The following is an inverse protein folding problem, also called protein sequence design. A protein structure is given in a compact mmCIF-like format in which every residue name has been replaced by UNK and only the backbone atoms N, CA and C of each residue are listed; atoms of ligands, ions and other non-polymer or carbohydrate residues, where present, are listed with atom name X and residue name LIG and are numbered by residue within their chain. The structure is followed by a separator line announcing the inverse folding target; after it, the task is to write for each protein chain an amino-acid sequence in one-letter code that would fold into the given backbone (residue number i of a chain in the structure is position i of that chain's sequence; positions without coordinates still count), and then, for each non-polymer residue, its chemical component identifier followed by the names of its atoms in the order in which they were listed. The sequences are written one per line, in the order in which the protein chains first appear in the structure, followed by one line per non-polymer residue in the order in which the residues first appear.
data_IF_529670078215
#
_entry.id   IF_529670078215
#
_cell.length_a   1.000
_cell.length_b   1.000
_cell.length_c   1.000
_cell.angle_alpha   90.00
_cell.angle_beta   90.00
_cell.angle_gamma   90.00
#
_symmetry.space_group_name_H-M   'P 1'
#
loop_
_entity.id
_entity.type
_entity.pdbx_description
1 polymer ?
#
# COMPACT_ATOMS: atom_id res chain seq x y z
N UNK A 1 25.59 -3.83 1.25
CA UNK A 1 23.93 -4.03 1.23
C UNK A 1 23.48 -4.54 -0.14
N UNK A 2 22.22 -5.68 0.21
CA UNK A 2 22.05 -6.24 -0.76
C UNK A 2 21.29 -5.88 -1.54
N UNK A 3 20.90 -5.57 -2.67
CA UNK A 3 20.33 -5.24 -3.84
C UNK A 3 18.40 -5.32 -3.09
N UNK A 4 18.50 -6.68 -2.61
CA UNK A 4 16.89 -7.14 -1.83
C UNK A 4 16.62 -6.42 -0.97
N UNK A 5 17.78 -6.12 -0.34
CA UNK A 5 17.16 -5.79 1.26
C UNK A 5 17.38 -3.90 1.22
N UNK A 6 17.44 -3.52 0.34
CA UNK A 6 17.25 -1.99 -0.40
C UNK A 6 15.49 -2.03 -0.87
N UNK A 7 15.46 -2.94 -1.83
CA UNK A 7 14.24 -3.39 -2.39
C UNK A 7 12.98 -3.38 -1.24
N UNK A 8 13.79 -4.35 -0.16
CA UNK A 8 12.69 -4.94 1.04
C UNK A 8 12.05 -3.24 1.63
N UNK A 9 13.37 -2.66 2.12
CA UNK A 9 12.79 -1.06 2.38
C UNK A 9 12.08 -0.32 2.02
N UNK A 10 12.67 -0.36 0.52
CA UNK A 10 11.72 0.85 0.12
C UNK A 10 10.24 0.58 -0.17
N UNK A 11 9.99 -0.67 -0.19
CA UNK A 11 8.49 -1.63 -0.21
C UNK A 11 7.93 -1.56 1.62
N UNK A 12 8.92 -1.27 2.20
CA UNK A 12 8.21 -0.85 3.55
C UNK A 12 7.81 0.27 3.56
N UNK A 13 8.87 1.29 3.16
CA UNK A 13 8.42 2.82 3.40
C UNK A 13 7.48 3.30 2.47
N UNK A 14 7.12 2.31 1.33
CA UNK A 14 6.06 3.10 0.48
C UNK A 14 4.55 2.20 1.26
N UNK A 15 4.42 1.16 1.63
CA UNK A 15 3.24 0.53 2.51
C UNK A 15 3.10 1.35 3.98
N UNK A 16 4.03 2.23 4.94
CA UNK A 16 4.35 2.95 5.88
C UNK A 16 3.46 4.57 5.44
N UNK A 17 4.09 4.99 4.08
CA UNK A 17 3.38 5.97 3.92
C UNK A 17 2.35 5.73 3.60
N UNK A 18 1.64 4.57 3.00
CA UNK A 18 -0.01 4.53 2.67
C UNK A 18 -0.22 5.17 1.87
N UNK A 19 0.62 5.54 0.25
CA UNK A 19 0.32 6.54 -0.58
C UNK A 19 0.09 5.53 -1.50
N UNK A 20 -0.90 5.07 -2.52
CA UNK A 20 -1.35 4.03 -3.00
C UNK A 20 -0.54 4.50 -4.54
N UNK A 21 -0.22 5.73 -5.04
CA UNK A 21 0.46 6.00 -6.21
C UNK A 21 2.18 5.96 -5.83
N UNK A 22 2.50 5.72 -4.75
CA UNK A 22 3.92 5.36 -4.56
C UNK A 22 4.15 3.52 -4.43
N UNK A 23 3.03 3.52 -4.05
CA UNK A 23 2.69 1.32 -4.21
C UNK A 23 2.65 1.19 -5.36
N UNK A 24 1.85 1.48 -6.31
CA UNK A 24 1.91 1.25 -7.80
C UNK A 24 2.97 1.59 -8.30
N UNK A 25 3.84 3.02 -8.06
CA UNK A 25 5.37 3.23 -8.71
C UNK A 25 5.68 2.49 -9.04
N UNK A 26 6.36 1.76 -7.39
CA UNK A 26 6.99 0.80 -7.01
C UNK A 26 6.58 -0.10 -7.86
N UNK A 27 5.37 -1.27 -7.84
CA UNK A 27 5.21 -2.06 -8.56
C UNK A 27 5.82 -2.13 -10.06
N UNK A 28 5.42 -1.49 -10.61
CA UNK A 28 5.68 -1.04 -12.16
C UNK A 28 7.62 -1.20 -11.70
N UNK A 29 8.21 -0.47 -10.97
CA UNK A 29 9.74 -0.62 -10.90
C UNK A 29 10.34 -1.99 -10.81
N UNK A 30 9.52 -2.56 -9.74
CA UNK A 30 9.72 -4.17 -9.65
C UNK A 30 9.98 -5.08 -10.71
N UNK A 31 9.07 -4.55 -11.60
CA UNK A 31 8.26 -5.56 -12.87
C UNK A 31 9.75 -5.71 -13.63
N UNK A 32 10.63 -4.47 -14.06
CA UNK A 32 11.37 -3.76 -14.62
C UNK A 32 12.89 -4.67 -14.10
N UNK A 33 12.69 -5.03 -12.87
CA UNK A 33 13.70 -5.39 -12.21
C UNK A 33 14.35 -6.46 -12.05
N UNK A 34 15.34 -6.41 -13.12
CA UNK A 34 16.31 -8.45 -13.15
C UNK A 34 17.22 -8.32 -12.01
N UNK A 35 17.63 -7.32 -11.13
CA UNK A 35 18.58 -8.07 -10.37
C UNK A 35 18.17 -9.20 -9.23
N UNK A 36 16.87 -8.83 -9.15
CA UNK A 36 15.94 -9.80 -8.00
C UNK A 36 15.57 -11.09 -8.69
N UNK A 37 15.87 -12.08 -8.35
CA UNK A 37 15.28 -13.56 -8.44
C UNK A 37 13.88 -13.23 -8.85
N UNK A 38 12.96 -14.25 -9.36
CA UNK A 38 11.98 -14.03 -9.68
C UNK A 38 10.87 -14.11 -8.26
N UNK A 39 11.10 -15.08 -7.45
CA UNK A 39 10.61 -15.02 -6.59
C UNK A 39 10.69 -13.86 -5.57
N UNK A 40 11.87 -13.60 -5.27
CA UNK A 40 11.84 -12.33 -4.37
C UNK A 40 11.06 -11.43 -4.92
N UNK A 41 11.41 -11.27 -6.69
CA UNK A 41 10.46 -9.71 -6.90
C UNK A 41 8.70 -10.38 -6.79
N UNK A 42 8.57 -11.54 -6.69
CA UNK A 42 6.47 -11.65 -6.81
C UNK A 42 6.20 -11.65 -5.25
N UNK A 43 7.41 -11.78 -4.48
CA UNK A 43 6.81 -11.91 -2.83
C UNK A 43 7.11 -9.93 -2.83
N UNK A 44 7.65 -9.29 -2.90
CA UNK A 44 7.77 -8.21 -2.71
C UNK A 44 6.14 -7.48 -3.60
N UNK A 45 5.84 -7.65 -4.48
CA UNK A 45 5.19 -7.23 -5.51
C UNK A 45 3.40 -7.72 -4.99
N UNK A 46 3.97 -9.06 -4.32
CA UNK A 46 2.29 -9.09 -3.48
C UNK A 46 2.42 -8.55 -2.01
N UNK A 47 3.42 -8.16 -1.54
CA UNK A 47 3.41 -7.01 -0.29
C UNK A 47 2.51 -5.61 -0.59
N UNK A 48 2.66 -5.11 -1.57
CA UNK A 48 2.42 -4.06 -2.40
C UNK A 48 1.32 -4.36 -2.88
N UNK A 49 0.78 -5.15 -3.44
CA UNK A 49 -0.88 -5.22 -3.58
C UNK A 49 -1.53 -5.56 -2.86
N UNK A 50 -1.71 -6.39 -1.87
CA UNK A 50 -1.96 -6.71 -0.32
C UNK A 50 -1.85 -5.00 0.13
N UNK A 51 -1.19 -4.75 0.54
CA UNK A 51 -1.19 -3.18 1.12
C UNK A 51 -2.06 -2.28 0.37
N UNK A 52 -1.70 -2.41 -1.11
CA UNK A 52 -3.05 -1.30 -1.87
C UNK A 52 -4.44 -1.73 -1.77
N UNK A 53 -4.79 -2.99 -1.74
CA UNK A 53 -5.82 -3.38 -1.20
C UNK A 53 -6.41 -3.15 -0.08
N UNK A 54 -5.32 -3.30 0.94
CA UNK A 54 -6.55 -2.63 2.18
C UNK A 54 -6.44 -1.26 2.16
N UNK A 55 -5.78 -0.39 1.87
CA UNK A 55 -5.93 0.58 2.08
C UNK A 55 -6.91 1.52 1.22
N UNK A 56 -7.43 0.52 0.27
CA UNK A 56 -8.82 0.77 -0.60
C UNK A 56 -10.21 0.66 0.60
N UNK A 57 -9.97 -0.64 1.55
CA UNK A 57 -10.85 -0.90 1.89
C UNK A 57 -11.02 -0.18 3.10
N UNK A 58 -10.03 0.12 3.75
CA UNK A 58 -9.42 0.99 4.60
C UNK A 58 -10.66 2.25 4.59
N UNK A 59 -10.36 2.93 3.36
CA UNK A 59 -10.63 4.80 3.01
C UNK A 59 -12.19 4.32 2.84
N UNK A 60 -12.88 3.01 2.41
CA UNK A 60 -14.24 3.14 2.22
C UNK A 60 -14.88 3.02 3.24
N UNK A 61 -14.16 1.96 4.54
CA UNK A 61 -14.67 1.94 6.09
C UNK A 61 -14.63 3.40 6.58
N UNK A 62 -13.80 4.24 6.68
CA UNK A 62 -13.69 5.38 6.98
C UNK A 62 -14.60 6.47 6.69
N UNK A 63 -14.85 5.92 5.05
CA UNK A 63 -15.62 7.18 4.52
C UNK A 63 -17.63 6.64 4.87
N UNK A 64 -18.18 5.42 5.13
CA UNK A 64 -18.85 4.82 5.49
C UNK A 64 -19.20 4.95 6.99
N UNK A 65 -17.99 5.02 8.29
CA UNK A 65 -18.42 5.42 9.28
C UNK A 65 -18.81 7.02 9.20
N UNK A 66 -18.29 7.50 8.52
CA UNK A 66 -18.44 9.20 8.26
C UNK A 66 -19.49 9.59 7.49
N UNK A 67 -19.71 8.68 6.79
CA UNK A 67 -21.28 8.72 6.52
C UNK A 67 -22.55 8.90 7.68
N UNK A 68 -22.47 7.64 8.04
CA UNK A 68 -22.94 7.34 9.45
C UNK A 68 -23.16 8.32 11.13
N UNK A 69 -22.14 8.41 10.85
CA UNK A 69 -21.70 9.69 12.04
C UNK A 69 -22.69 11.17 11.46
N UNK A 70 -22.69 11.53 9.59
CA UNK A 70 -23.28 12.44 9.45
C UNK A 70 -24.88 12.29 9.20
N UNK A 71 -25.09 11.06 9.44
CA UNK A 71 -26.57 11.01 9.12
C UNK A 71 -27.27 10.53 10.65
N UNK A 72 -26.83 10.30 11.64
CA UNK A 72 -27.15 9.91 13.08
C UNK A 72 -26.95 11.69 13.71
N UNK A 73 -27.09 12.85 12.99
CA UNK A 73 -26.99 13.64 13.89
C UNK A 73 -25.51 14.12 14.75
N UNK A 74 -24.11 14.13 14.52
CA UNK A 74 -23.32 14.95 15.01
C UNK A 74 -23.71 16.10 16.12
N UNK A 75 -23.89 15.35 17.61
CA UNK A 75 -24.32 16.33 18.52
C UNK A 75 -22.98 17.82 17.99
N UNK A 76 -23.61 18.90 17.56
CA UNK A 76 -22.16 19.49 17.63
C UNK A 76 -22.39 20.36 18.88
N UNK A 77 -21.51 20.28 19.67
CA UNK A 77 -21.07 20.82 21.22
C UNK A 77 -19.61 21.72 20.82
#
# INVERSE_FOLDING_TARGET
MNHTDEVIKAVDAAILKNVIHDMNVLLCQLSDDHALTREERFEQQQRLRLAVFKHATEKEELAEQRRNWLTHGGLIS
#
